data_IF_772075967555
#
_entry.id   IF_772075967555
#
_cell.length_a   1.000
_cell.length_b   1.000
_cell.length_c   1.000
_cell.angle_alpha   90.00
_cell.angle_beta   90.00
_cell.angle_gamma   90.00
#
_symmetry.space_group_name_H-M   'P 1'
#
loop_
_entity.id
_entity.type
_entity.pdbx_description
1 polymer ?
#
# COMPACT_ATOMS: atom_id res chain seq x y z
N UNK A 1 -27.08 68.30 -15.73
CA UNK A 1 -25.78 68.79 -15.32
C UNK A 1 -24.45 67.74 -15.45
N UNK A 2 -23.23 67.93 -16.20
CA UNK A 2 -22.48 67.19 -16.70
C UNK A 2 -21.34 66.57 -15.19
N UNK A 3 -21.34 65.19 -15.41
CA UNK A 3 -20.36 64.26 -14.09
C UNK A 3 -19.16 65.53 -13.91
N UNK A 4 -18.72 66.02 -12.12
CA UNK A 4 -17.76 66.88 -12.29
C UNK A 4 -16.37 65.63 -12.35
N UNK A 5 -15.11 66.83 -12.91
CA UNK A 5 -14.07 65.71 -12.84
C UNK A 5 -13.85 64.69 -11.74
N UNK A 6 -14.01 64.98 -10.19
CA UNK A 6 -13.72 64.04 -9.76
C UNK A 6 -14.56 62.87 -9.63
N UNK A 7 -15.84 63.13 -10.20
CA UNK A 7 -16.81 61.25 -10.69
C UNK A 7 -16.35 61.03 -11.72
N UNK A 8 -15.87 61.77 -12.53
CA UNK A 8 -15.42 60.61 -13.68
C UNK A 8 -14.34 59.91 -13.58
N UNK A 9 -13.25 60.43 -12.27
CA UNK A 9 -11.92 59.71 -11.68
C UNK A 9 -12.46 57.95 -10.74
N UNK A 10 -13.66 58.81 -10.31
CA UNK A 10 -14.14 57.56 -9.06
C UNK A 10 -14.59 56.77 -10.05
N UNK A 11 -15.12 56.90 -11.36
CA UNK A 11 -15.95 55.89 -11.86
C UNK A 11 -14.96 55.10 -12.92
N UNK A 12 -13.88 55.75 -13.47
CA UNK A 12 -12.69 55.08 -14.01
C UNK A 12 -11.95 53.79 -12.89
N UNK A 13 -11.82 54.65 -11.43
CA UNK A 13 -10.91 53.71 -10.63
C UNK A 13 -12.11 52.04 -10.16
N UNK A 14 -13.12 52.64 -10.43
CA UNK A 14 -14.16 51.82 -9.94
C UNK A 14 -14.40 50.28 -11.17
N UNK A 15 -14.02 51.04 -12.55
CA UNK A 15 -14.21 50.32 -13.78
C UNK A 15 -13.17 49.42 -14.06
N UNK A 16 -11.70 50.01 -13.73
CA UNK A 16 -10.86 49.33 -13.70
C UNK A 16 -10.59 48.08 -12.43
N UNK A 17 -11.02 48.28 -11.14
CA UNK A 17 -11.30 47.69 -10.38
C UNK A 17 -12.03 46.39 -10.28
N UNK A 18 -13.03 46.57 -11.23
CA UNK A 18 -13.99 45.80 -11.42
C UNK A 18 -13.20 44.69 -12.65
N UNK A 19 -12.69 45.08 -13.32
CA UNK A 19 -11.91 44.72 -14.29
C UNK A 19 -10.76 43.69 -14.11
N UNK A 20 -10.03 43.81 -13.19
CA UNK A 20 -9.33 43.49 -12.34
C UNK A 20 -9.64 42.09 -12.00
N UNK A 21 -10.77 42.41 -10.81
CA UNK A 21 -11.47 41.47 -10.40
C UNK A 21 -12.04 40.22 -11.12
N UNK A 22 -12.69 40.89 -12.15
CA UNK A 22 -13.08 39.91 -13.42
C UNK A 22 -12.17 38.97 -13.84
N UNK A 23 -10.54 39.53 -14.18
CA UNK A 23 -9.37 38.64 -14.80
C UNK A 23 -8.88 37.46 -13.80
N UNK A 24 -8.97 37.46 -12.36
CA UNK A 24 -8.73 36.73 -11.21
C UNK A 24 -9.84 35.68 -11.48
N UNK A 25 -10.27 34.96 -11.76
CA UNK A 25 -11.13 33.60 -11.59
C UNK A 25 -9.78 32.71 -11.20
N UNK A 26 -10.56 31.85 -10.02
CA UNK A 26 -9.22 30.98 -8.99
C UNK A 26 -9.20 30.17 -10.03
N UNK A 27 -7.97 29.16 -10.44
CA UNK A 27 -7.64 28.37 -11.24
C UNK A 27 -8.47 26.86 -10.66
N UNK A 28 -9.49 27.06 -11.80
CA UNK A 28 -10.22 25.65 -11.48
C UNK A 28 -9.56 24.20 -11.16
N UNK A 29 -9.64 24.22 -9.81
CA UNK A 29 -8.92 22.70 -9.74
C UNK A 29 -9.38 21.85 -10.48
N UNK A 30 -8.76 21.26 -11.24
CA UNK A 30 -8.37 20.32 -12.52
C UNK A 30 -9.61 19.13 -11.87
N UNK A 31 -10.86 19.24 -12.74
CA UNK A 31 -11.50 17.83 -12.28
C UNK A 31 -10.85 16.71 -12.71
N UNK A 32 -10.38 16.24 -11.68
CA UNK A 32 -9.73 14.64 -11.48
C UNK A 32 -10.53 14.04 -12.49
N UNK A 33 -10.52 13.15 -13.48
CA UNK A 33 -11.47 12.67 -14.31
C UNK A 33 -11.05 11.00 -13.52
N UNK A 34 -12.23 10.62 -13.21
CA UNK A 34 -12.33 9.03 -12.30
C UNK A 34 -12.15 7.99 -13.32
N UNK A 35 -12.32 8.07 -14.51
CA UNK A 35 -12.38 6.96 -15.91
C UNK A 35 -10.70 6.19 -15.27
N UNK A 36 -10.56 5.14 -15.41
CA UNK A 36 -9.98 3.88 -15.53
C UNK A 36 -8.99 4.36 -16.76
N UNK A 37 -7.47 4.45 -16.43
CA UNK A 37 -6.85 4.84 -18.20
C UNK A 37 -6.65 3.41 -18.51
N UNK A 38 -5.78 3.39 -19.78
CA UNK A 38 -5.74 2.56 -20.76
C UNK A 38 -4.04 2.31 -20.43
N UNK A 39 -3.28 1.53 -21.02
CA UNK A 39 -1.63 1.67 -20.80
C UNK A 39 -1.33 2.50 -21.47
N UNK A 40 -1.52 3.20 -22.40
CA UNK A 40 -1.33 4.16 -23.72
C UNK A 40 -0.70 5.61 -22.49
N UNK A 41 -1.70 5.48 -21.46
CA UNK A 41 -2.17 6.68 -21.30
C UNK A 41 -1.85 6.55 -19.60
N UNK A 42 -1.24 5.52 -19.14
CA UNK A 42 -0.13 5.80 -18.20
C UNK A 42 1.10 6.25 -18.00
N UNK A 43 1.70 6.87 -16.66
CA UNK A 43 2.99 7.54 -16.75
C UNK A 43 3.99 7.08 -17.03
N UNK A 44 5.52 7.21 -17.62
CA UNK A 44 6.34 5.62 -17.99
C UNK A 44 6.98 5.03 -16.79
N UNK A 45 6.87 4.88 -15.20
CA UNK A 45 7.04 5.08 -13.91
C UNK A 45 5.84 3.95 -14.01
N UNK A 46 4.75 4.08 -14.16
CA UNK A 46 3.73 2.76 -14.00
C UNK A 46 3.58 1.49 -14.71
N UNK A 47 4.22 1.51 -15.97
CA UNK A 47 3.73 1.08 -17.22
C UNK A 47 5.00 -0.20 -16.56
N UNK A 48 4.35 -1.47 -15.99
CA UNK A 48 4.52 -2.53 -15.68
C UNK A 48 4.74 -3.60 -16.27
N UNK A 49 3.71 -3.96 -16.98
CA UNK A 49 3.00 -5.22 -17.82
C UNK A 49 2.00 -4.29 -19.07
N UNK A 50 2.82 -4.47 -20.17
CA UNK A 50 2.07 -4.29 -21.64
C UNK A 50 0.79 -4.72 -21.85
N UNK A 51 0.95 -6.20 -21.27
CA UNK A 51 -0.27 -7.09 -22.01
C UNK A 51 -1.46 -6.82 -21.32
N UNK A 52 -1.91 -5.80 -19.82
CA UNK A 52 -2.85 -5.41 -19.01
C UNK A 52 -3.27 -3.94 -20.21
N UNK A 53 -4.54 -3.75 -21.21
CA UNK A 53 -4.42 -2.92 -21.94
C UNK A 53 -5.66 -1.45 -21.21
N UNK A 54 -6.41 -2.50 -19.89
CA UNK A 54 -7.07 -0.96 -19.69
C UNK A 54 -7.03 -1.56 -17.92
N UNK A 55 -8.37 -0.91 -17.29
CA UNK A 55 -8.11 -0.99 -15.74
C UNK A 55 -7.29 -0.14 -15.00
N UNK A 56 -6.76 0.58 -15.73
CA UNK A 56 -5.49 1.07 -14.50
C UNK A 56 -6.06 2.76 -14.24
N UNK A 57 -5.48 2.73 -12.39
CA UNK A 57 -5.89 3.87 -11.34
C UNK A 57 -5.03 5.43 -11.89
N UNK A 58 -5.70 6.36 -12.09
CA UNK A 58 -5.03 7.45 -12.78
C UNK A 58 -4.02 8.05 -10.81
N UNK A 59 -2.99 8.81 -11.10
CA UNK A 59 -2.08 8.74 -10.09
C UNK A 59 -3.00 9.86 -9.27
N UNK A 60 -3.27 9.21 -7.96
CA UNK A 60 -3.66 10.09 -7.02
C UNK A 60 -3.33 10.98 -6.27
N UNK A 61 -1.69 11.29 -6.16
CA UNK A 61 -1.10 11.90 -5.36
C UNK A 61 -1.79 11.80 -3.63
N UNK A 62 -2.47 11.10 -3.55
CA UNK A 62 -3.82 11.01 -2.31
C UNK A 62 -3.65 9.70 -1.72
N UNK A 63 -3.23 9.58 -0.28
CA UNK A 63 -3.36 8.39 0.17
C UNK A 63 -4.65 8.08 0.51
N UNK A 64 -5.52 8.92 1.08
CA UNK A 64 -7.08 8.23 1.09
C UNK A 64 -7.84 8.10 -0.31
N UNK A 65 -7.35 8.36 -1.63
CA UNK A 65 -7.84 8.12 -2.91
C UNK A 65 -7.80 6.80 -3.28
N UNK A 66 -6.51 6.44 -2.71
CA UNK A 66 -5.79 5.20 -3.39
C UNK A 66 -6.31 4.13 -2.34
N UNK A 67 -6.45 4.66 -0.92
CA UNK A 67 -7.48 3.49 -0.09
C UNK A 67 -9.02 3.71 -0.32
N UNK A 68 -9.56 4.71 -1.03
CA UNK A 68 -10.71 4.41 -1.51
C UNK A 68 -10.94 3.94 -2.93
N UNK A 69 -9.87 3.73 -3.62
CA UNK A 69 -10.08 2.85 -4.71
C UNK A 69 -10.40 1.36 -4.61
N UNK A 70 -9.93 0.81 -3.10
CA UNK A 70 -10.35 -0.55 -3.17
C UNK A 70 -11.93 -0.87 -2.77
N UNK A 71 -12.89 0.52 -3.18
CA UNK A 71 -14.33 0.13 -3.52
C UNK A 71 -14.46 0.24 -4.71
N UNK A 72 -13.63 -0.12 -5.72
CA UNK A 72 -13.78 -0.19 -7.00
C UNK A 72 -12.74 -1.35 -7.71
N UNK A 73 -13.15 -1.79 -9.03
CA UNK A 73 -12.82 -2.68 -9.57
C UNK A 73 -11.79 -1.76 -10.36
N UNK A 74 -10.53 -2.12 -10.24
CA UNK A 74 -9.68 -2.05 -11.41
C UNK A 74 -8.64 -3.05 -11.07
N UNK A 75 -7.27 -2.62 -12.33
CA UNK A 75 -6.25 -3.69 -12.54
C UNK A 75 -5.67 -4.44 -11.35
N UNK A 76 -5.49 -3.67 -10.14
CA UNK A 76 -4.84 -4.43 -9.08
C UNK A 76 -5.92 -4.45 -7.78
N UNK A 77 -7.30 -4.93 -8.39
CA UNK A 77 -8.13 -5.22 -7.43
C UNK A 77 -7.91 -6.98 -7.10
N UNK A 78 -7.28 -7.43 -7.85
CA UNK A 78 -7.18 -9.07 -7.23
C UNK A 78 -5.73 -8.91 -6.77
N UNK A 79 -4.99 -8.42 -6.80
CA UNK A 79 -3.70 -8.36 -6.02
C UNK A 79 -3.77 -7.52 -4.57
N UNK A 80 -4.84 -6.73 -4.59
CA UNK A 80 -4.58 -6.27 -3.46
C UNK A 80 -5.60 -7.30 -2.26
N UNK A 81 -6.63 -7.50 -2.70
CA UNK A 81 -7.58 -8.72 -2.00
C UNK A 81 -6.95 -9.88 -2.05
N UNK A 82 -6.28 -10.96 -2.43
CA UNK A 82 -5.58 -11.75 -2.61
C UNK A 82 -4.52 -11.79 -1.25
N UNK A 83 -3.68 -10.65 -1.45
CA UNK A 83 -2.85 -10.27 -0.45
C UNK A 83 -3.17 -10.41 1.24
N UNK A 84 -4.41 -9.20 1.26
CA UNK A 84 -5.68 -9.08 1.92
C UNK A 84 -5.62 -9.91 2.80
N UNK A 85 -6.27 -10.97 2.07
CA UNK A 85 -6.90 -11.88 2.62
C UNK A 85 -5.97 -12.98 3.46
N UNK A 86 -4.72 -13.13 2.26
CA UNK A 86 -3.61 -13.82 3.56
C UNK A 86 -2.89 -13.27 4.62
N UNK A 87 -2.94 -12.11 4.64
CA UNK A 87 -2.47 -11.12 5.62
C UNK A 87 -3.56 -11.43 6.85
N UNK A 88 -4.82 -11.36 6.29
CA UNK A 88 -5.64 -11.22 7.71
C UNK A 88 -5.62 -12.94 8.10
N UNK A 89 -5.51 -13.74 7.16
CA UNK A 89 -5.23 -15.30 7.56
C UNK A 89 -3.94 -15.56 8.67
N UNK A 90 -3.03 -14.60 7.68
CA UNK A 90 -1.48 -14.58 8.76
C UNK A 90 -2.00 -14.41 10.25
N UNK A 91 -2.36 -13.24 10.63
CA UNK A 91 -3.02 -12.69 12.21
C UNK A 91 -3.95 -13.83 12.80
N UNK A 92 -4.79 -13.76 11.90
CA UNK A 92 -6.03 -14.87 12.45
C UNK A 92 -5.75 -16.24 12.78
N UNK A 93 -5.08 -17.10 12.10
CA UNK A 93 -4.86 -18.22 12.05
C UNK A 93 -4.16 -18.57 13.58
N UNK A 94 -3.17 -18.05 13.83
CA UNK A 94 -2.33 -18.32 14.92
C UNK A 94 -3.28 -18.16 16.28
N UNK A 95 -3.71 -16.93 16.27
CA UNK A 95 -4.78 -16.57 17.62
C UNK A 95 -6.51 -17.65 17.23
N UNK A 96 -6.69 -18.29 16.21
CA UNK A 96 -7.48 -18.98 16.46
C UNK A 96 -7.07 -20.31 16.97
N UNK A 97 -6.41 -20.93 16.27
CA UNK A 97 -5.75 -22.22 16.71
C UNK A 97 -4.53 -22.57 17.81
N UNK A 98 -4.40 -21.69 18.58
CA UNK A 98 -3.93 -21.73 19.66
C UNK A 98 -4.37 -22.35 21.06
N UNK A 99 -5.40 -21.84 21.28
CA UNK A 99 -6.66 -22.71 22.16
C UNK A 99 -6.65 -24.18 21.83
N UNK A 100 -6.93 -24.46 20.67
CA UNK A 100 -6.53 -26.28 20.14
C UNK A 100 -4.99 -26.74 20.26
N UNK A 101 -4.34 -26.14 19.98
CA UNK A 101 -3.02 -26.19 20.12
C UNK A 101 -2.45 -26.58 21.33
N UNK A 102 -2.71 -25.43 22.14
CA UNK A 102 -2.28 -25.87 23.90
C UNK A 102 -2.87 -27.06 24.27
N UNK A 103 -3.85 -27.31 23.96
CA UNK A 103 -5.11 -28.36 24.32
C UNK A 103 -4.49 -29.74 23.57
N UNK A 104 -4.07 -29.73 22.56
CA UNK A 104 -3.99 -30.92 22.04
C UNK A 104 -2.17 -31.47 22.27
N UNK A 105 -1.32 -30.55 22.05
CA UNK A 105 -0.49 -30.37 22.12
C UNK A 105 0.66 -30.04 23.46
N UNK A 106 0.30 -30.92 24.99
CA UNK A 106 0.43 -30.22 26.20
C UNK A 106 2.32 -29.96 26.12
N UNK A 107 3.11 -30.99 25.65
CA UNK A 107 4.48 -30.71 25.50
C UNK A 107 5.09 -29.51 24.80
N UNK A 108 4.28 -28.62 23.88
CA UNK A 108 4.86 -28.01 23.30
C UNK A 108 5.59 -26.87 24.44
N UNK A 109 6.40 -27.01 23.73
CA UNK A 109 7.43 -25.24 24.86
C UNK A 109 7.30 -23.82 24.01
N UNK A 110 7.99 -23.41 24.79
CA UNK A 110 8.37 -21.71 24.90
C UNK A 110 9.29 -21.87 22.94
N UNK A 111 9.70 -22.21 22.91
CA UNK A 111 10.70 -22.73 21.29
C UNK A 111 9.65 -23.44 20.28
N UNK A 112 8.68 -23.85 20.59
CA UNK A 112 7.86 -24.37 19.59
C UNK A 112 6.53 -23.10 19.31
N UNK A 113 6.71 -21.94 20.19
CA UNK A 113 5.89 -21.10 20.30
C UNK A 113 6.67 -19.77 19.20
N UNK A 114 7.83 -19.79 19.32
CA UNK A 114 8.58 -18.91 18.88
C UNK A 114 8.83 -19.08 17.65
N UNK A 115 9.31 -20.35 17.13
CA UNK A 115 9.51 -20.83 15.66
C UNK A 115 8.55 -20.72 14.62
N UNK A 116 7.12 -20.88 15.16
CA UNK A 116 5.89 -20.83 14.40
C UNK A 116 5.39 -19.10 14.63
N UNK A 117 5.68 -18.41 15.40
CA UNK A 117 5.18 -16.89 15.70
C UNK A 117 6.61 -16.41 14.55
N UNK A 118 7.51 -16.76 14.59
CA UNK A 118 8.13 -15.90 13.79
C UNK A 118 7.88 -16.18 12.29
N UNK A 119 7.52 -17.22 11.53
CA UNK A 119 6.69 -17.86 10.67
C UNK A 119 5.35 -17.27 10.38
N UNK A 120 4.57 -16.99 10.95
CA UNK A 120 3.42 -16.15 11.31
C UNK A 120 3.33 -14.80 11.25
N UNK A 121 5.01 -14.19 11.63
CA UNK A 121 4.92 -12.55 12.00
C UNK A 121 5.73 -12.28 9.89
N UNK A 122 6.70 -13.49 10.08
CA UNK A 122 7.14 -13.23 8.01
C UNK A 122 6.29 -13.28 7.09
N UNK A 123 5.50 -14.43 7.87
CA UNK A 123 3.72 -14.38 6.65
C UNK A 123 3.24 -12.99 6.16
N UNK A 124 2.82 -12.66 7.26
CA UNK A 124 1.88 -11.53 7.62
C UNK A 124 2.59 -10.00 7.12
N UNK A 125 4.13 -9.69 7.49
CA UNK A 125 4.70 -8.74 7.10
C UNK A 125 5.01 -8.93 5.29
N UNK A 126 5.07 -10.13 4.93
CA UNK A 126 5.27 -10.11 3.29
C UNK A 126 3.51 -9.82 2.94
N UNK A 127 2.58 -10.13 3.18
CA UNK A 127 1.59 -10.10 2.47
C UNK A 127 0.88 -8.89 2.74
N UNK A 128 1.59 -8.23 4.02
CA UNK A 128 0.81 -6.69 4.15
C UNK A 128 1.48 -5.64 3.63
N UNK A 129 2.93 -6.37 3.67
CA UNK A 129 3.19 -5.28 3.01
C UNK A 129 3.04 -4.75 1.06
N UNK A 130 2.69 -6.00 0.78
CA UNK A 130 2.08 -6.19 -0.53
C UNK A 130 1.10 -5.73 -1.12
N UNK A 131 0.05 -5.95 0.16
CA UNK A 131 -1.57 -4.80 0.11
C UNK A 131 -1.40 -3.49 0.13
N UNK A 132 -0.50 -3.27 0.83
CA UNK A 132 0.09 -1.61 1.13
C UNK A 132 0.41 -1.27 -0.31
N UNK A 133 1.31 -2.35 -1.08
CA UNK A 133 1.94 -1.55 -2.20
C UNK A 133 1.18 -1.57 -3.52
N UNK A 134 0.03 -2.36 -3.36
CA UNK A 134 -0.84 -2.40 -4.57
C UNK A 134 -2.29 -1.48 -4.39
N UNK A 135 -2.18 -0.72 -3.34
CA UNK A 135 -3.14 -0.28 -2.35
C UNK A 135 -2.36 1.33 -3.05
N UNK A 136 -1.08 1.70 -2.76
CA UNK A 136 -0.52 2.90 -2.97
C UNK A 136 0.22 3.30 -4.10
N UNK A 137 -0.08 1.90 -4.92
CA UNK A 137 1.10 1.87 -6.43
C UNK A 137 0.28 3.30 -7.07
N UNK A 138 -0.55 3.60 -7.33
CA UNK A 138 -1.00 4.29 -7.94
C UNK A 138 -0.92 6.36 -7.39
N UNK A 139 -0.15 6.13 -5.98
CA UNK A 139 -0.16 7.57 -5.61
C UNK A 139 0.85 8.61 -6.14
N UNK A 140 2.11 8.35 -6.13
CA UNK A 140 3.16 8.80 -6.50
C UNK A 140 4.19 8.34 -7.45
N UNK A 141 5.36 8.88 -7.69
CA UNK A 141 6.37 8.08 -8.50
C UNK A 141 6.96 7.83 -7.34
N UNK A 142 7.55 8.66 -6.25
CA UNK A 142 8.49 8.22 -4.90
C UNK A 142 7.34 7.41 -4.17
N UNK A 143 6.28 7.27 -4.35
CA UNK A 143 5.66 6.55 -2.96
C UNK A 143 5.47 4.61 -3.55
N UNK A 144 5.06 4.86 -5.23
CA UNK A 144 4.86 3.73 -5.47
C UNK A 144 6.57 3.13 -5.47
N UNK A 145 7.64 3.79 -5.47
CA UNK A 145 9.23 2.73 -5.47
C UNK A 145 9.34 2.74 -4.20
N UNK A 146 9.08 3.26 -3.26
CA UNK A 146 9.48 2.87 -1.26
C UNK A 146 8.48 1.95 -1.36
N UNK A 147 7.19 2.03 -1.47
CA UNK A 147 6.54 0.76 -0.85
C UNK A 147 6.79 -0.66 -2.18
N UNK A 148 7.03 -0.45 -3.23
CA UNK A 148 7.59 -1.55 -4.45
C UNK A 148 8.99 -2.48 -3.19
N UNK A 149 9.59 -1.33 -3.13
CA UNK A 149 11.21 -1.88 -2.63
C UNK A 149 10.71 -2.92 -1.29
N UNK A 150 9.48 -1.98 -0.62
CA UNK A 150 8.78 -2.61 0.93
C UNK A 150 8.36 -4.11 0.64
N UNK A 151 7.24 -3.96 -0.43
CA UNK A 151 6.79 -5.17 -0.69
C UNK A 151 8.23 -6.44 -0.89
N UNK A 152 8.92 -6.20 -2.07
CA UNK A 152 10.18 -6.73 -2.30
C UNK A 152 10.91 -7.37 -0.95
N UNK A 153 11.03 -5.83 -0.33
CA UNK A 153 11.41 -6.76 1.50
C UNK A 153 10.37 -7.80 2.35
N UNK A 154 9.39 -7.42 1.79
CA UNK A 154 8.28 -8.80 2.13
C UNK A 154 8.56 -10.18 1.98
N UNK A 155 9.22 -10.31 0.63
CA UNK A 155 9.38 -11.80 0.31
C UNK A 155 10.45 -11.76 1.35
N UNK A 156 11.71 -11.88 1.76
CA UNK A 156 13.09 -11.29 2.11
C UNK A 156 12.66 -11.64 3.91
N UNK A 157 11.43 -10.85 4.24
CA UNK A 157 10.54 -11.46 5.72
C UNK A 157 10.15 -12.72 5.83
N UNK A 158 9.29 -13.28 4.75
CA UNK A 158 8.41 -14.47 4.63
C UNK A 158 9.58 -15.55 4.21
N UNK A 159 10.59 -15.42 3.86
CA UNK A 159 11.44 -16.49 2.98
C UNK A 159 12.66 -16.61 4.53
N UNK A 160 12.50 -15.52 5.29
CA UNK A 160 13.58 -16.10 6.86
C UNK A 160 12.67 -16.01 7.86
N UNK A 161 11.26 -15.76 8.03
CA UNK A 161 10.11 -16.76 8.95
C UNK A 161 10.18 -18.15 8.37
N UNK A 162 10.80 -18.47 7.33
CA UNK A 162 10.39 -19.89 7.45
C UNK A 162 11.00 -21.18 7.54
N UNK A 163 12.68 -20.53 8.06
CA UNK A 163 13.39 -21.20 8.20
C UNK A 163 13.44 -21.57 9.73
N UNK A 164 12.82 -20.90 10.95
CA UNK A 164 13.05 -21.03 12.07
C UNK A 164 12.11 -22.84 12.74
N UNK A 165 11.21 -22.91 12.05
CA UNK A 165 10.30 -24.18 12.10
C UNK A 165 10.53 -24.92 11.47
N UNK A 166 11.71 -25.06 10.02
CA UNK A 166 11.75 -25.98 9.20
C UNK A 166 12.87 -26.42 9.66
N UNK A 167 14.08 -25.53 10.79
CA UNK A 167 15.24 -26.14 10.84
C UNK A 167 15.43 -26.63 12.18
N UNK A 168 13.68 -26.21 13.21
CA UNK A 168 13.32 -26.93 14.60
C UNK A 168 13.19 -28.35 14.46
N UNK A 169 12.58 -28.66 13.24
CA UNK A 169 11.78 -29.89 13.20
C UNK A 169 12.17 -30.80 12.34
N UNK A 170 12.96 -30.71 11.55
CA UNK A 170 13.99 -31.17 10.27
C UNK A 170 14.80 -31.90 11.56
N UNK A 171 15.26 -31.44 12.14
CA UNK A 171 16.83 -31.73 12.67
C UNK A 171 16.32 -31.94 14.12
N UNK A 172 15.35 -32.99 14.67
CA UNK A 172 15.15 -33.34 15.97
C UNK A 172 16.29 -33.43 17.35
N UNK A 173 17.11 -34.43 16.91
CA UNK A 173 18.55 -34.96 17.68
C UNK A 173 19.22 -33.84 17.73
N UNK A 174 19.24 -32.90 16.79
CA UNK A 174 20.33 -31.59 17.30
C UNK A 174 20.49 -30.70 18.89
N UNK A 175 21.63 -30.16 18.73
CA UNK A 175 21.37 -29.77 20.19
C UNK A 175 20.70 -27.99 19.58
N UNK A 176 19.82 -27.50 20.74
CA UNK A 176 19.22 -26.83 21.05
C UNK A 176 20.08 -25.39 20.44
N UNK A 177 21.36 -25.14 21.03
CA UNK A 177 22.03 -24.20 20.58
C UNK A 177 23.03 -24.30 19.23
N UNK A 178 22.92 -25.60 18.49
CA UNK A 178 22.99 -25.71 17.00
C UNK A 178 22.02 -25.32 16.25
N UNK A 179 20.54 -25.78 16.74
CA UNK A 179 19.62 -25.53 15.47
C UNK A 179 19.34 -23.37 16.47
N UNK A 180 19.56 -22.73 17.28
CA UNK A 180 19.69 -21.58 17.15
C UNK A 180 20.45 -20.40 16.23
N UNK A 181 22.25 -21.23 16.51
CA UNK A 181 23.05 -20.87 15.56
C UNK A 181 22.54 -20.97 13.91
N UNK A 182 22.25 -22.25 13.11
CA UNK A 182 21.57 -21.89 12.28
C UNK A 182 20.37 -20.96 11.70
N UNK A 183 19.11 -21.13 12.91
CA UNK A 183 18.33 -19.82 12.86
C UNK A 183 19.06 -18.54 12.49
N UNK A 184 19.72 -18.07 13.28
CA UNK A 184 20.43 -16.86 13.48
C UNK A 184 21.41 -16.74 12.01
N UNK A 185 21.75 -17.72 11.36
CA UNK A 185 22.78 -17.09 10.47
C UNK A 185 22.55 -16.68 9.05
N UNK A 186 20.33 -16.84 8.62
CA UNK A 186 19.93 -16.09 8.10
C UNK A 186 18.78 -14.60 8.23
#
# INVERSE_FOLDING_TARGET
>A
MPPTIRQRLSNQCDANTREHVSSHNPPKKPKVDRSLLTWDDLPSWSQDNEYIQTGFRPTSNSYIESFLSCMYVHNETGNIYSHLLATLWMIGLPIFYYPYAKRHYSDANTDDWVVFGLFFLGGALCFGLSTGYHILSNHSHAVHDVYHRLDLLGISAVTAGCFPPGMWYTFPCSARSTKMFWISAF
#
